data_IF_879402303740
#
_entry.id   IF_879402303740
#
_cell.length_a   1.000
_cell.length_b   1.000
_cell.length_c   1.000
_cell.angle_alpha   90.00
_cell.angle_beta   90.00
_cell.angle_gamma   90.00
#
_symmetry.space_group_name_H-M   'P 1'
#
loop_
_entity.id
_entity.type
_entity.pdbx_description
1 polymer ?
#
# COMPACT_ATOMS: atom_id res chain seq x y z
N UNK A 1 19.27 20.10 43.86
CA UNK A 1 18.33 20.50 43.17
C UNK A 1 18.13 19.57 42.17
N UNK A 2 16.58 18.98 42.47
CA UNK A 2 16.18 17.40 42.13
C UNK A 2 15.05 17.89 41.03
N UNK A 3 15.44 17.65 39.64
CA UNK A 3 14.74 18.15 38.39
C UNK A 3 13.79 17.04 38.30
N UNK A 4 12.68 17.61 38.68
CA UNK A 4 11.26 16.77 38.42
C UNK A 4 10.91 16.81 36.52
N UNK A 5 10.72 15.66 36.34
CA UNK A 5 10.71 15.55 34.66
C UNK A 5 9.23 15.19 35.13
N UNK A 6 8.01 16.13 34.26
CA UNK A 6 7.44 15.65 34.25
C UNK A 6 6.52 14.93 32.89
N UNK A 7 6.09 13.69 32.68
CA UNK A 7 5.86 13.26 32.13
C UNK A 7 4.61 13.63 31.02
N UNK A 8 4.67 14.28 29.71
CA UNK A 8 3.73 15.10 28.69
C UNK A 8 3.36 13.65 28.07
N UNK A 9 1.92 13.19 28.70
CA UNK A 9 1.11 12.05 27.55
C UNK A 9 0.82 12.92 27.01
N UNK A 10 1.17 13.00 25.50
CA UNK A 10 -0.34 13.50 24.56
C UNK A 10 -1.13 12.45 24.08
N UNK A 11 -2.25 12.70 24.73
CA UNK A 11 -3.32 11.93 24.53
C UNK A 11 -3.73 11.88 22.54
N UNK A 12 -3.12 10.86 22.30
CA UNK A 12 -3.24 11.25 20.34
C UNK A 12 -4.44 10.96 20.33
N UNK A 13 -6.04 11.02 20.42
CA UNK A 13 -7.16 10.65 20.36
C UNK A 13 -8.02 11.51 19.50
N UNK A 14 -7.20 12.48 18.58
CA UNK A 14 -8.04 13.47 18.14
C UNK A 14 -7.83 14.02 16.90
N UNK A 15 -7.27 12.81 15.86
CA UNK A 15 -7.15 13.01 14.77
C UNK A 15 -7.60 12.28 13.37
N UNK A 16 -8.73 11.69 13.79
CA UNK A 16 -9.21 10.25 12.79
C UNK A 16 -11.22 10.93 12.77
N UNK A 17 -11.55 12.07 12.90
CA UNK A 17 -12.25 12.53 12.35
C UNK A 17 -12.43 12.52 11.17
N UNK A 18 -12.84 11.17 10.56
CA UNK A 18 -12.99 10.42 8.78
C UNK A 18 -14.07 10.81 8.55
N UNK A 19 -14.61 11.80 8.11
CA UNK A 19 -15.99 11.98 7.55
C UNK A 19 -16.04 10.30 6.38
N UNK A 20 -16.61 9.42 7.13
CA UNK A 20 -16.96 7.88 6.42
C UNK A 20 -18.45 8.81 5.93
N UNK A 21 -17.90 8.87 4.50
CA UNK A 21 -19.03 9.20 3.31
C UNK A 21 -20.20 7.76 3.33
N UNK A 22 -21.47 7.83 3.68
CA UNK A 22 -22.40 6.88 3.88
C UNK A 22 -22.32 5.68 2.92
N UNK A 23 -21.18 5.58 2.24
CA UNK A 23 -21.59 5.11 0.83
C UNK A 23 -20.13 4.21 0.98
N UNK A 24 -18.99 4.34 1.56
CA UNK A 24 -17.67 3.75 1.78
C UNK A 24 -17.75 2.74 2.87
N UNK A 25 -17.68 1.45 2.45
CA UNK A 25 -17.06 0.51 3.55
C UNK A 25 -15.89 0.20 3.79
N UNK A 26 -15.12 -0.33 5.02
CA UNK A 26 -14.02 -0.30 5.61
C UNK A 26 -13.76 -1.89 5.09
N UNK A 27 -12.66 -1.95 4.38
CA UNK A 27 -12.44 -3.18 4.03
C UNK A 27 -10.58 -3.83 4.24
N UNK A 28 -10.35 -4.59 4.19
CA UNK A 28 -9.42 -5.25 4.49
C UNK A 28 -8.12 -6.06 3.45
N UNK A 29 -7.46 -6.54 3.40
CA UNK A 29 -7.00 -7.24 1.65
C UNK A 29 -5.70 -7.55 2.77
N UNK A 30 -5.32 -8.83 1.71
CA UNK A 30 -4.43 -9.55 1.92
C UNK A 30 -3.48 -10.04 0.67
N UNK A 31 -1.96 -9.66 0.40
CA UNK A 31 -1.59 -10.38 -1.06
C UNK A 31 -0.28 -10.07 -0.97
N UNK A 32 0.08 -10.01 -2.12
CA UNK A 32 1.38 -9.65 -2.70
C UNK A 32 1.40 -8.68 -3.48
N UNK A 33 2.55 -7.33 -3.43
CA UNK A 33 2.93 -6.18 -3.94
C UNK A 33 2.50 -5.35 -3.61
N UNK A 34 2.30 -4.08 -4.57
CA UNK A 34 2.43 -2.48 -3.85
C UNK A 34 0.75 -2.80 -3.38
N UNK A 35 -0.03 -3.06 -3.39
CA UNK A 35 -1.06 -2.64 -2.83
C UNK A 35 -0.87 -3.46 -1.28
N UNK A 36 -0.42 -4.42 -1.00
CA UNK A 36 0.34 -4.92 0.20
C UNK A 36 1.69 -3.94 0.88
N UNK A 37 2.16 -3.33 0.33
CA UNK A 37 3.41 -3.05 0.54
C UNK A 37 4.76 -4.08 0.48
N UNK A 38 4.58 -5.52 -0.23
CA UNK A 38 5.12 -6.45 -0.34
C UNK A 38 4.08 -7.80 -0.03
N UNK A 39 4.79 -8.73 0.42
CA UNK A 39 3.75 -9.91 0.95
C UNK A 39 3.03 -9.56 2.07
N UNK A 40 2.17 -8.66 2.32
CA UNK A 40 1.40 -8.13 3.33
C UNK A 40 0.03 -7.92 3.18
N UNK A 41 -0.73 -6.67 3.96
CA UNK A 41 -2.20 -6.71 4.05
C UNK A 41 -2.30 -4.92 3.72
N UNK A 42 -3.44 -4.68 3.75
CA UNK A 42 -3.84 -3.37 3.13
C UNK A 42 -5.16 -3.17 4.27
N UNK A 43 -5.58 -2.13 4.89
CA UNK A 43 -7.17 -1.63 5.35
C UNK A 43 -6.83 -0.14 4.59
N UNK A 44 -8.41 0.00 4.00
CA UNK A 44 -9.02 1.07 2.99
C UNK A 44 -10.37 1.08 3.53
N UNK A 45 -10.97 1.94 2.68
CA UNK A 45 -12.15 2.63 2.31
C UNK A 45 -12.58 2.38 0.58
N UNK A 46 -13.38 1.42 0.96
CA UNK A 46 -13.98 1.06 -0.73
C UNK A 46 -15.49 1.52 -1.00
N UNK A 47 -15.34 2.30 -2.01
CA UNK A 47 -16.67 2.70 -2.51
C UNK A 47 -17.16 1.86 -3.69
N UNK A 48 -18.33 2.48 -4.41
CA UNK A 48 -18.58 1.60 -5.92
C UNK A 48 -17.11 1.71 -7.15
N UNK A 49 -16.30 3.05 -7.24
CA UNK A 49 -15.67 3.40 -7.95
C UNK A 49 -14.31 3.47 -7.52
N UNK A 50 -13.53 3.30 -6.47
CA UNK A 50 -12.70 3.30 -5.97
C UNK A 50 -12.28 2.65 -4.38
N UNK A 51 -10.99 2.28 -4.07
CA UNK A 51 -10.23 1.95 -2.94
C UNK A 51 -9.46 3.04 -2.95
N UNK A 52 -9.21 3.32 -1.19
CA UNK A 52 -8.44 4.60 -1.18
C UNK A 52 -7.76 3.57 0.55
N UNK A 53 -6.27 3.27 0.58
CA UNK A 53 -5.88 2.51 1.33
C UNK A 53 -4.34 2.73 1.81
N UNK A 54 -4.45 2.24 3.14
CA UNK A 54 -2.80 2.05 3.67
C UNK A 54 -2.43 0.58 3.69
N UNK A 55 -1.28 -0.04 3.65
CA UNK A 55 -0.66 -0.79 3.48
C UNK A 55 0.73 -0.76 4.29
N UNK A 56 0.86 -2.29 4.98
CA UNK A 56 1.74 -2.94 5.55
C UNK A 56 2.14 -4.03 5.04
N UNK A 57 3.68 -4.65 5.04
CA UNK A 57 4.38 -5.60 4.13
C UNK A 57 5.81 -5.82 4.39
N UNK A 58 6.49 -7.12 3.46
CA UNK A 58 7.82 -6.97 3.61
C UNK A 58 7.70 -7.23 2.09
N UNK A 59 8.86 -6.88 2.00
CA UNK A 59 9.28 -6.56 0.34
C UNK A 59 9.93 -7.87 0.26
N UNK A 60 10.98 -8.29 0.97
CA UNK A 60 12.10 -9.04 1.35
C UNK A 60 12.46 -9.61 2.17
N UNK A 61 13.01 -11.29 2.37
CA UNK A 61 13.73 -11.58 3.30
C UNK A 61 14.74 -12.60 3.23
N UNK A 62 15.87 -12.76 3.83
CA UNK A 62 17.03 -13.08 4.11
C UNK A 62 17.24 -13.64 4.76
N UNK A 63 17.93 -14.88 5.50
CA UNK A 63 18.49 -15.27 6.33
C UNK A 63 20.06 -14.67 6.44
N UNK A 64 20.43 -13.88 5.78
CA UNK A 64 21.79 -13.62 5.88
C UNK A 64 21.67 -12.04 5.80
N UNK A 65 20.97 -10.79 5.55
CA UNK A 65 20.54 -9.73 5.25
C UNK A 65 19.48 -9.35 5.88
N UNK A 66 18.59 -9.93 6.44
CA UNK A 66 17.68 -10.08 7.52
C UNK A 66 16.10 -9.45 6.42
N UNK A 67 15.41 -8.86 6.53
CA UNK A 67 13.89 -8.27 6.61
C UNK A 67 14.03 -6.71 6.00
N UNK A 68 13.67 -6.48 4.75
CA UNK A 68 12.62 -5.17 4.80
C UNK A 68 10.92 -5.35 4.58
N UNK A 69 10.49 -4.94 5.35
CA UNK A 69 9.45 -4.30 5.76
C UNK A 69 9.04 -2.66 5.68
N UNK A 70 7.91 -2.38 5.40
CA UNK A 70 7.81 -1.32 5.53
C UNK A 70 5.67 -1.00 5.18
N UNK A 71 5.42 0.42 4.73
CA UNK A 71 4.65 0.87 4.45
C UNK A 71 4.35 1.56 3.44
N UNK A 72 2.90 1.65 2.90
CA UNK A 72 2.74 2.62 2.01
C UNK A 72 1.13 3.16 1.41
N UNK A 73 0.46 3.83 0.82
CA UNK A 73 -0.88 4.25 0.46
C UNK A 73 -1.05 4.17 -0.82
N UNK A 74 -2.43 4.53 -1.07
CA UNK A 74 -2.49 4.47 -2.63
C UNK A 74 -3.72 4.68 -2.68
N UNK A 75 -4.20 4.98 -3.89
CA UNK A 75 -5.82 5.24 -4.45
C UNK A 75 -6.17 3.96 -5.87
N UNK A 76 -7.02 3.36 -6.11
CA UNK A 76 -7.62 2.57 -6.97
C UNK A 76 -8.95 3.14 -7.62
N UNK A 77 -9.10 3.29 -8.82
CA UNK A 77 -10.19 4.18 -9.57
C UNK A 77 -10.47 3.26 -10.37
N UNK A 78 -11.73 3.04 -10.84
CA UNK A 78 -12.59 2.18 -11.57
C UNK A 78 -12.95 3.19 -13.16
N UNK A 79 -13.55 4.15 -12.60
CA UNK A 79 -14.05 5.08 -13.07
C UNK A 79 -13.30 5.80 -14.25
N UNK A 80 -11.85 5.61 -14.64
CA UNK A 80 -10.94 6.34 -15.40
C UNK A 80 -11.20 6.42 -16.62
N UNK A 81 -11.91 5.04 -16.76
CA UNK A 81 -12.40 4.57 -18.29
C UNK A 81 -13.60 4.19 -18.79
N UNK A 82 -13.84 4.25 -20.06
CA UNK A 82 -15.20 4.09 -20.39
C UNK A 82 -15.97 2.62 -20.03
N UNK A 83 -15.48 2.30 -19.06
CA UNK A 83 -16.01 0.20 -18.92
C UNK A 83 -17.09 0.37 -18.23
N UNK A 84 -17.82 -0.79 -18.91
CA UNK A 84 -18.95 -0.81 -18.42
C UNK A 84 -19.25 -1.41 -16.96
N UNK A 85 -17.74 -1.79 -16.41
CA UNK A 85 -17.95 -2.94 -15.36
C UNK A 85 -16.50 -2.12 -14.16
N UNK A 86 -17.28 -2.53 -12.78
CA UNK A 86 -16.30 -1.74 -12.08
C UNK A 86 -15.22 -2.78 -11.74
N UNK A 87 -14.83 -3.91 -12.59
CA UNK A 87 -13.54 -4.96 -12.48
C UNK A 87 -12.55 -4.43 -13.02
N UNK A 88 -12.50 -3.33 -13.57
CA UNK A 88 -10.72 -2.49 -14.61
C UNK A 88 -10.65 -1.27 -13.05
N UNK A 89 -9.65 -1.17 -12.56
CA UNK A 89 -8.62 -0.40 -11.77
C UNK A 89 -7.44 0.26 -12.44
N UNK A 90 -7.62 1.45 -12.31
CA UNK A 90 -6.02 2.05 -11.99
C UNK A 90 -6.02 2.78 -10.97
N UNK A 91 -4.27 3.07 -10.33
CA UNK A 91 -4.19 2.75 -9.15
C UNK A 91 -2.79 3.84 -8.97
N UNK A 92 -2.95 4.67 -8.05
CA UNK A 92 -1.59 5.37 -7.68
C UNK A 92 -1.38 4.75 -6.29
N UNK A 93 -0.10 4.77 -6.20
CA UNK A 93 0.86 4.25 -4.81
C UNK A 93 1.91 4.42 -4.60
N UNK A 94 1.91 4.92 -3.24
CA UNK A 94 3.03 5.88 -2.37
C UNK A 94 4.18 4.93 -1.40
N UNK A 95 5.11 4.44 -1.43
CA UNK A 95 5.46 3.71 0.20
C UNK A 95 6.72 2.94 -0.56
N UNK A 96 6.90 1.60 0.26
CA UNK A 96 7.93 0.80 -0.27
C UNK A 96 7.57 0.12 -1.40
N UNK A 97 8.86 0.32 -2.47
CA UNK A 97 8.88 0.28 -3.60
C UNK A 97 9.97 -0.97 -3.81
N UNK A 98 11.21 -1.14 -2.95
CA UNK A 98 11.91 -2.08 -3.62
C UNK A 98 13.25 -2.36 -1.92
N UNK A 99 14.41 -3.19 -2.30
CA UNK A 99 15.16 -3.08 -1.23
C UNK A 99 16.11 -3.12 -1.85
N UNK A 100 17.47 -2.56 -1.50
CA UNK A 100 18.37 -2.19 -2.06
C UNK A 100 19.65 -2.91 -0.56
N UNK A 101 20.70 -3.77 -1.49
CA UNK A 101 21.25 -4.11 -0.18
C UNK A 101 22.78 -3.35 -0.36
N UNK A 102 22.68 -2.55 0.85
CA UNK A 102 23.94 -1.83 1.20
C UNK A 102 25.28 -2.29 2.63
N UNK A 103 26.11 -2.46 2.07
CA UNK A 103 26.95 -2.87 3.38
C UNK A 103 26.49 -4.11 4.23
N UNK A 104 26.01 -5.33 3.67
CA UNK A 104 25.40 -6.31 4.19
C UNK A 104 24.22 -6.30 5.26
N UNK A 105 23.59 -4.92 4.80
CA UNK A 105 22.56 -4.66 5.20
C UNK A 105 21.54 -4.55 4.38
N UNK A 106 19.94 -4.44 4.63
CA UNK A 106 18.73 -4.44 3.44
C UNK A 106 18.40 -2.80 3.66
N UNK A 107 18.31 -1.93 3.20
CA UNK A 107 17.41 -1.14 3.31
C UNK A 107 16.01 -0.49 2.00
N UNK A 108 15.00 -0.47 2.75
CA UNK A 108 13.99 -0.02 2.04
C UNK A 108 13.58 1.46 0.88
N UNK A 109 13.34 0.72 -0.15
CA UNK A 109 13.52 1.76 -0.89
C UNK A 109 12.22 2.45 -1.02
N UNK A 110 11.97 3.56 -0.71
CA UNK A 110 10.64 3.90 -1.30
C UNK A 110 10.77 4.94 -1.95
N UNK A 111 9.27 5.12 -2.75
CA UNK A 111 9.25 5.92 -3.71
C UNK A 111 7.73 5.94 -4.14
N UNK A 112 7.30 5.72 -5.66
CA UNK A 112 5.64 5.79 -5.83
C UNK A 112 5.81 4.59 -7.66
N UNK A 113 4.24 4.44 -7.56
CA UNK A 113 3.72 4.07 -8.92
C UNK A 113 2.63 4.09 -9.02
N UNK A 114 2.24 3.80 -10.29
CA UNK A 114 0.98 3.56 -11.06
C UNK A 114 0.95 1.96 -11.42
N UNK A 115 -0.35 1.82 -11.41
CA UNK A 115 -0.56 0.25 -12.01
C UNK A 115 -1.96 -0.04 -11.88
N UNK A 116 -2.05 -0.81 -12.89
CA UNK A 116 -3.46 -1.90 -13.44
C UNK A 116 -4.06 -3.11 -12.52
N UNK A 117 -4.64 -2.74 -12.17
CA UNK A 117 -5.87 -4.06 -11.19
C UNK A 117 -7.16 -4.41 -11.71
N UNK A 118 -7.34 -5.73 -12.18
CA UNK A 118 -8.35 -6.74 -12.03
C UNK A 118 -8.79 -6.99 -10.94
N UNK A 119 -10.51 -6.68 -10.66
CA UNK A 119 -10.83 -7.27 -9.70
C UNK A 119 -11.99 -8.17 -10.24
N UNK A 120 -11.68 -9.86 -9.75
CA UNK A 120 -13.02 -10.47 -10.39
C UNK A 120 -14.20 -10.60 -9.83
N UNK A 121 -14.45 -9.98 -9.00
CA UNK A 121 -16.09 -9.72 -8.49
C UNK A 121 -16.55 -7.80 -8.52
N UNK A 122 -15.64 -7.05 -8.94
CA UNK A 122 -16.03 -6.10 -8.47
C UNK A 122 -15.22 -4.85 -8.01
N UNK A 123 -14.80 -4.19 -8.10
CA UNK A 123 -14.07 -3.59 -7.10
C UNK A 123 -14.62 -3.14 -5.80
N UNK A 124 -16.11 -3.03 -5.66
CA UNK A 124 -17.14 -2.64 -4.54
C UNK A 124 -17.11 -4.33 -3.69
N UNK A 125 -17.03 -5.34 -3.83
CA UNK A 125 -17.36 -6.41 -2.92
C UNK A 125 -15.72 -7.33 -3.19
N UNK A 126 -16.33 -8.06 -1.83
CA UNK A 126 -14.72 -8.67 -1.51
C UNK A 126 -14.70 -9.75 -2.86
N UNK A 127 -13.21 -10.09 -2.81
CA UNK A 127 -12.67 -11.24 -3.51
C UNK A 127 -11.26 -10.97 -4.47
N UNK A 128 -11.24 -11.92 -5.17
CA UNK A 128 -9.59 -11.94 -5.70
C UNK A 128 -9.52 -11.00 -6.85
N UNK A 129 -7.95 -10.19 -6.81
CA UNK A 129 -7.62 -8.86 -7.54
C UNK A 129 -6.23 -9.47 -8.15
N UNK A 130 -5.88 -9.08 -9.18
CA UNK A 130 -4.49 -9.05 -9.73
C UNK A 130 -4.20 -8.02 -10.36
N UNK A 131 -3.14 -7.79 -10.82
CA UNK A 131 -2.44 -6.04 -10.90
C UNK A 131 -1.13 -6.18 -11.71
N UNK A 132 -0.73 -5.26 -11.90
CA UNK A 132 0.92 -4.77 -12.43
C UNK A 132 0.53 -3.43 -12.26
N UNK A 133 2.11 -2.82 -12.14
CA UNK A 133 2.63 -2.23 -11.52
C UNK A 133 3.73 -1.50 -11.91
N UNK A 134 4.16 -0.32 -12.31
CA UNK A 134 5.41 0.18 -12.32
C UNK A 134 5.94 1.23 -11.33
N UNK A 135 7.01 1.12 -10.60
CA UNK A 135 7.05 1.94 -9.64
C UNK A 135 8.51 2.72 -9.99
N UNK A 136 9.08 3.56 -9.34
CA UNK A 136 10.05 4.35 -9.11
C UNK A 136 10.56 4.65 -7.52
N UNK A 137 11.33 4.42 -7.44
CA UNK A 137 12.05 5.13 -5.96
C UNK A 137 13.81 5.46 -6.29
N UNK A 138 14.23 5.92 -5.30
CA UNK A 138 15.42 6.71 -5.17
C UNK A 138 16.31 5.47 -4.21
N UNK A 139 17.51 5.51 -4.99
CA UNK A 139 18.36 4.56 -4.39
C UNK A 139 19.37 4.89 -4.22
N UNK A 140 20.88 4.59 -3.62
CA UNK A 140 21.46 4.98 -3.56
C UNK A 140 22.59 5.18 -5.19
N UNK A 141 22.43 4.93 -5.78
CA UNK A 141 22.62 4.42 -7.37
C UNK A 141 22.18 5.79 -8.18
N UNK A 142 21.12 6.23 -7.62
CA UNK A 142 20.11 7.12 -8.19
C UNK A 142 18.46 7.13 -8.51
N UNK A 143 17.89 7.13 -9.23
CA UNK A 143 16.56 6.54 -9.46
C UNK A 143 16.19 5.09 -10.19
N UNK A 144 16.14 3.95 -9.73
CA UNK A 144 15.52 3.19 -9.81
C UNK A 144 14.07 2.93 -10.74
N UNK A 145 13.40 2.07 -11.26
CA UNK A 145 12.16 1.66 -11.55
C UNK A 145 11.92 -0.04 -11.84
N UNK A 146 10.99 -0.49 -11.38
CA UNK A 146 10.65 -1.87 -11.30
C UNK A 146 8.99 -2.52 -12.11
N UNK A 147 8.99 -3.48 -12.09
CA UNK A 147 7.42 -3.89 -12.82
C UNK A 147 7.17 -4.99 -11.80
N UNK A 148 6.18 -4.35 -11.46
CA UNK A 148 5.76 -5.58 -10.10
C UNK A 148 4.31 -6.30 -10.13
N UNK A 149 4.10 -7.25 -10.31
CA UNK A 149 3.09 -8.28 -10.28
C UNK A 149 2.08 -8.34 -9.05
N UNK A 150 1.03 -8.33 -9.10
CA UNK A 150 0.16 -8.42 -7.77
C UNK A 150 -0.33 -8.99 -8.13
N UNK A 151 -0.97 -9.64 -6.41
CA UNK A 151 -1.97 -11.00 -6.17
C UNK A 151 -2.49 -10.58 -5.05
N UNK A 152 -4.23 -10.63 -4.69
CA UNK A 152 -4.60 -10.88 -3.49
C UNK A 152 -6.00 -10.88 -3.48
N UNK A 153 -6.62 -10.93 -2.13
CA UNK A 153 -7.52 -10.77 -1.71
C UNK A 153 -7.92 -9.76 -1.07
N UNK A 154 -9.58 -9.16 -1.33
CA UNK A 154 -10.24 -7.98 -0.47
C UNK A 154 -11.12 -8.50 -0.08
N UNK A 155 -11.43 -8.15 1.74
CA UNK A 155 -12.12 -8.82 2.16
C UNK A 155 -13.39 -7.27 2.34
#
# INVERSE_FOLDING_TARGET
MKAVIKPLVISLSLLASTQINAEEQLTFGLGLGNLYSGLGVNVGYQGENSLKYMSAGCMSYSSMYGTTCGVGAGIVKTDIFDFQTPNHGLGAYLGIVGTQVVRFDRKAIYGGGIGYHYFFNGIDKSGLQLGIAGVIGKEDSGTGGAMVVQLGYQF
#
